data_IF_219733753755
#
_entry.id   IF_219733753755
#
_cell.length_a   1.000
_cell.length_b   1.000
_cell.length_c   1.000
_cell.angle_alpha   90.00
_cell.angle_beta   90.00
_cell.angle_gamma   90.00
#
_symmetry.space_group_name_H-M   'P 1'
#
loop_
_entity.id
_entity.type
_entity.pdbx_description
1 polymer ?
#
# COMPACT_ATOMS: atom_id res chain seq x y z
N UNK A 1 3.54 18.81 -12.38
CA UNK A 1 3.28 18.59 -11.00
C UNK A 1 1.89 18.04 -10.74
N UNK A 2 1.77 16.46 -10.89
CA UNK A 2 0.40 15.84 -10.81
C UNK A 2 -0.16 15.94 -9.15
N UNK A 3 0.26 15.90 -8.42
CA UNK A 3 -0.24 16.41 -6.99
C UNK A 3 0.17 17.69 -6.48
N UNK A 4 -0.32 18.51 -7.48
CA UNK A 4 -0.27 20.18 -7.17
C UNK A 4 -1.32 20.12 -6.17
N UNK A 5 -1.42 20.86 -4.95
CA UNK A 5 -2.87 21.09 -4.48
C UNK A 5 -3.03 19.55 -3.56
N UNK A 6 -3.00 18.82 -3.60
CA UNK A 6 -2.84 17.58 -3.18
C UNK A 6 -2.81 17.31 -1.71
N UNK A 7 -3.53 17.26 -1.01
CA UNK A 7 -2.57 16.61 0.44
C UNK A 7 -3.03 15.01 0.70
N UNK A 8 -1.83 14.76 1.50
CA UNK A 8 -2.11 13.37 1.48
C UNK A 8 -1.64 12.49 2.84
N UNK A 9 -2.14 11.33 2.99
CA UNK A 9 -1.82 11.03 4.61
C UNK A 9 -0.83 9.73 3.94
N UNK A 10 0.22 9.09 4.13
CA UNK A 10 1.01 8.35 3.95
C UNK A 10 1.21 7.52 5.54
N UNK A 11 0.75 6.38 5.54
CA UNK A 11 1.02 5.58 6.24
C UNK A 11 2.46 4.37 6.48
N UNK A 12 3.63 4.19 7.36
CA UNK A 12 4.50 3.69 7.32
C UNK A 12 5.74 4.18 6.55
N UNK A 13 6.01 5.74 6.61
CA UNK A 13 6.63 6.49 5.95
C UNK A 13 7.99 7.01 6.69
N UNK A 14 8.23 6.23 7.42
CA UNK A 14 9.61 6.33 8.06
C UNK A 14 10.91 5.99 7.19
N UNK A 15 11.00 5.10 5.83
CA UNK A 15 11.58 4.12 5.65
C UNK A 15 10.99 3.32 4.38
N UNK A 16 12.05 3.11 3.71
CA UNK A 16 11.61 1.95 2.46
C UNK A 16 10.84 2.86 1.53
N UNK A 17 9.63 1.51 1.15
CA UNK A 17 8.69 2.35 0.18
C UNK A 17 8.05 3.24 0.52
N UNK A 18 7.47 3.51 2.17
CA UNK A 18 6.42 4.62 2.39
C UNK A 18 7.35 6.09 1.88
N UNK A 19 8.90 5.77 2.32
CA UNK A 19 9.64 6.71 2.48
C UNK A 19 9.90 7.35 0.84
N UNK A 20 10.11 6.29 -0.28
CA UNK A 20 9.89 6.64 -0.78
C UNK A 20 8.57 7.20 -2.46
N UNK A 21 7.23 6.99 -1.49
CA UNK A 21 6.25 7.35 -2.33
C UNK A 21 6.00 8.56 -1.55
N UNK A 22 6.55 9.20 0.25
CA UNK A 22 6.64 10.36 0.12
C UNK A 22 7.41 11.61 -0.23
N UNK A 23 8.97 11.43 -0.99
CA UNK A 23 9.25 11.64 -1.87
C UNK A 23 8.74 12.15 -3.38
N UNK A 24 8.57 11.35 -3.60
CA UNK A 24 7.60 11.37 -5.20
C UNK A 24 6.62 12.33 -5.27
N UNK A 25 5.48 12.07 -4.41
CA UNK A 25 4.83 12.77 -3.86
C UNK A 25 4.77 13.93 -4.17
N UNK A 26 5.66 14.49 -2.73
CA UNK A 26 6.45 15.49 -2.48
C UNK A 26 6.87 16.76 -4.11
N UNK A 27 7.54 15.74 -4.36
CA UNK A 27 8.43 15.41 -6.02
C UNK A 27 7.62 16.65 -7.15
N UNK A 28 5.90 15.95 -6.69
CA UNK A 28 4.55 16.45 -7.72
C UNK A 28 3.92 17.32 -7.06
N UNK A 29 4.27 18.45 -5.96
CA UNK A 29 3.79 19.52 -5.15
C UNK A 29 2.62 19.17 -4.17
N UNK A 30 2.21 17.99 -3.67
CA UNK A 30 1.58 17.62 -2.85
C UNK A 30 1.95 18.24 -1.49
N UNK A 31 1.17 18.35 -0.49
CA UNK A 31 1.07 18.72 0.91
C UNK A 31 1.23 17.04 1.52
N UNK A 32 1.98 16.62 2.59
CA UNK A 32 1.98 15.18 2.94
C UNK A 32 1.89 15.09 4.50
N UNK A 33 1.28 14.44 4.73
CA UNK A 33 1.52 13.99 6.49
C UNK A 33 2.29 12.62 6.53
N UNK A 34 3.21 12.60 7.03
CA UNK A 34 3.76 11.14 7.43
C UNK A 34 3.25 10.36 9.13
N UNK A 35 3.21 8.97 8.47
CA UNK A 35 3.01 8.68 9.86
C UNK A 35 3.70 7.32 10.05
N UNK A 36 4.04 7.06 11.51
CA UNK A 36 4.99 5.87 11.34
C UNK A 36 4.93 5.90 13.06
N UNK A 37 5.19 4.77 13.92
CA UNK A 37 4.84 4.17 15.48
C UNK A 37 6.62 4.75 16.22
N UNK A 38 7.83 4.54 15.46
CA UNK A 38 9.04 5.55 15.88
C UNK A 38 8.70 6.77 15.99
N UNK A 39 8.74 7.57 16.36
CA UNK A 39 8.72 9.11 16.09
C UNK A 39 10.25 9.33 15.71
N UNK A 40 11.08 8.84 16.61
CA UNK A 40 12.76 9.70 15.78
C UNK A 40 13.16 9.12 14.75
N UNK A 41 12.63 7.98 14.39
CA UNK A 41 12.96 7.53 12.31
C UNK A 41 12.31 8.26 11.90
N UNK A 42 10.78 8.43 12.33
CA UNK A 42 9.27 9.67 11.21
C UNK A 42 10.40 10.72 11.22
N UNK A 43 10.77 11.28 12.03
CA UNK A 43 11.29 12.84 12.35
C UNK A 43 12.45 12.98 11.25
N UNK A 44 13.08 12.00 11.39
CA UNK A 44 14.73 11.90 10.52
C UNK A 44 14.06 12.13 9.02
N UNK A 45 12.91 10.84 8.55
CA UNK A 45 12.73 10.77 7.30
C UNK A 45 11.79 11.71 6.59
N UNK A 46 11.12 13.01 7.57
CA UNK A 46 11.07 13.63 7.47
C UNK A 46 11.76 15.11 6.95
N UNK A 47 13.33 15.09 7.71
CA UNK A 47 13.67 15.88 7.38
C UNK A 47 14.74 15.72 5.85
N UNK A 48 14.90 14.64 5.60
CA UNK A 48 15.17 14.22 4.48
C UNK A 48 14.07 14.38 3.20
N UNK A 49 12.89 14.49 3.83
CA UNK A 49 11.89 14.65 2.50
C UNK A 49 11.60 16.05 2.09
N UNK A 50 11.82 16.87 3.21
CA UNK A 50 12.22 18.40 3.32
C UNK A 50 12.97 18.59 2.33
N UNK A 51 14.36 18.45 2.48
CA UNK A 51 15.42 18.58 1.82
C UNK A 51 15.62 18.40 0.10
N UNK A 52 14.99 16.81 0.00
CA UNK A 52 14.37 17.04 -1.24
C UNK A 52 13.67 17.40 -1.94
N UNK A 53 12.84 18.01 -1.79
CA UNK A 53 11.25 18.65 -1.80
C UNK A 53 11.86 20.03 -2.23
N UNK A 54 12.62 20.46 -2.50
CA UNK A 54 12.97 22.16 -2.98
C UNK A 54 11.70 23.16 -2.56
N UNK A 55 10.88 22.54 -1.48
CA UNK A 55 10.05 23.76 -1.56
C UNK A 55 8.94 23.69 -2.16
N UNK A 56 8.59 22.16 -2.84
CA UNK A 56 7.59 22.19 -3.74
C UNK A 56 6.20 22.16 -2.89
N UNK A 57 6.55 21.81 -1.55
CA UNK A 57 4.91 20.98 -0.67
C UNK A 57 5.62 21.03 0.94
N UNK A 58 4.32 20.88 1.43
CA UNK A 58 4.75 20.74 3.09
C UNK A 58 4.57 19.48 3.32
N UNK A 59 5.36 18.89 4.37
CA UNK A 59 6.07 17.57 5.04
C UNK A 59 5.84 18.06 6.84
N UNK A 60 4.96 17.31 6.78
CA UNK A 60 4.66 17.16 8.41
C UNK A 60 4.98 15.71 8.72
N UNK A 61 4.85 15.33 10.02
CA UNK A 61 4.85 13.93 10.52
C UNK A 61 3.88 14.29 12.08
N UNK A 62 3.30 12.84 11.85
CA UNK A 62 2.83 12.68 13.13
C UNK A 62 2.91 10.78 13.58
N UNK A 63 3.22 10.59 14.75
CA UNK A 63 4.03 9.24 15.38
C UNK A 63 2.41 9.03 15.48
N UNK A 64 2.53 7.70 15.07
CA UNK A 64 0.83 6.86 15.54
C UNK A 64 1.15 5.40 15.26
N UNK A 65 -0.04 4.35 15.97
CA UNK A 65 0.21 2.93 15.96
C UNK A 65 -0.92 2.67 14.87
N UNK A 66 -1.14 2.13 13.61
CA UNK A 66 -2.62 2.03 12.92
C UNK A 66 -2.83 1.07 13.55
N UNK A 67 -2.53 -0.05 14.40
CA UNK A 67 -3.35 -0.94 14.69
C UNK A 67 -3.99 -0.75 15.74
N UNK A 68 -4.14 0.37 16.66
CA UNK A 68 -4.78 0.79 17.85
C UNK A 68 -5.86 2.45 16.89
N UNK A 69 -6.61 2.39 16.95
CA UNK A 69 -8.12 2.82 17.06
C UNK A 69 -7.61 4.39 17.17
N UNK A 70 -7.83 4.27 18.96
CA UNK A 70 -7.54 6.00 18.98
C UNK A 70 -6.26 6.83 18.46
N UNK A 71 -5.16 6.09 17.92
CA UNK A 71 -4.06 6.73 17.06
C UNK A 71 -4.64 6.98 16.03
N UNK A 72 -5.72 5.92 15.28
CA UNK A 72 -5.42 6.18 13.94
C UNK A 72 -6.33 7.54 14.02
N UNK A 73 -7.58 7.40 14.57
CA UNK A 73 -8.70 8.77 14.99
C UNK A 73 -7.59 10.36 15.76
N UNK A 74 -6.72 10.15 16.06
CA UNK A 74 -5.54 11.17 16.58
C UNK A 74 -5.35 11.73 15.14
N UNK A 75 -4.30 11.08 14.53
CA UNK A 75 -3.67 10.95 13.51
C UNK A 75 -4.58 11.74 12.13
N UNK A 76 -6.05 11.13 11.65
CA UNK A 76 -6.79 11.81 10.93
C UNK A 76 -7.23 13.39 11.29
N UNK A 77 -7.65 13.28 12.56
CA UNK A 77 -7.95 14.80 12.90
C UNK A 77 -7.16 15.84 12.67
N UNK A 78 -5.98 15.45 13.68
CA UNK A 78 -4.58 16.03 13.60
C UNK A 78 -3.78 16.84 11.85
N UNK A 79 -3.93 15.61 10.59
CA UNK A 79 -3.84 15.52 9.51
C UNK A 79 -4.53 16.32 8.87
N UNK A 80 -6.55 16.35 9.10
CA UNK A 80 -6.90 17.45 8.32
C UNK A 80 -7.07 18.76 9.31
N UNK A 81 -6.30 18.96 10.11
CA UNK A 81 -6.27 19.99 11.32
C UNK A 81 -4.87 20.96 10.46
N UNK A 82 -4.14 20.28 10.49
CA UNK A 82 -2.86 20.58 9.84
C UNK A 82 -2.75 20.75 8.39
N UNK A 83 -3.18 20.04 7.60
CA UNK A 83 -2.95 20.22 6.27
C UNK A 83 -4.43 21.05 5.56
N UNK A 84 -5.15 20.92 6.29
CA UNK A 84 -6.38 21.84 6.15
C UNK A 84 -7.52 20.90 4.87
N UNK A 85 -7.07 19.73 5.19
CA UNK A 85 -8.01 19.07 4.58
C UNK A 85 -7.15 17.34 3.93
N UNK A 86 -7.58 16.73 3.17
CA UNK A 86 -6.73 15.61 2.80
C UNK A 86 -7.93 15.00 1.53
N UNK A 87 -6.91 14.79 0.44
CA UNK A 87 -7.42 14.61 -0.89
C UNK A 87 -6.99 12.57 -1.00
N UNK A 88 -5.81 12.16 -0.36
CA UNK A 88 -5.03 10.99 -0.59
C UNK A 88 -4.93 9.93 0.55
N UNK A 89 -5.18 8.93 0.85
CA UNK A 89 -4.73 8.11 1.72
C UNK A 89 -4.03 6.85 0.83
N UNK A 90 -2.33 6.78 1.69
CA UNK A 90 -1.83 5.86 1.63
C UNK A 90 -1.49 4.73 2.46
N UNK A 91 -2.25 3.58 2.14
CA UNK A 91 -1.84 2.59 3.52
C UNK A 91 -0.82 1.81 2.77
N UNK A 92 0.25 2.35 3.52
CA UNK A 92 1.40 1.00 3.33
C UNK A 92 2.10 0.85 4.35
N UNK A 93 1.94 0.97 5.84
CA UNK A 93 2.48 0.52 6.92
C UNK A 93 1.95 -1.27 6.98
N UNK A 94 3.26 -2.19 7.64
CA UNK A 94 3.07 -3.19 7.24
C UNK A 94 4.56 -3.80 7.57
N UNK A 95 3.88 -5.49 8.14
CA UNK A 95 4.97 -6.06 8.29
C UNK A 95 4.86 -7.42 7.80
N UNK A 96 6.03 -8.28 8.17
CA UNK A 96 6.10 -9.75 7.34
C UNK A 96 4.90 -10.51 8.43
N UNK A 97 4.96 -10.38 9.87
CA UNK A 97 5.10 -10.77 10.95
C UNK A 97 5.90 -12.08 10.91
N UNK A 98 5.30 -13.26 12.19
CA UNK A 98 6.45 -14.88 12.46
C UNK A 98 6.59 -15.06 11.10
N UNK A 99 7.88 -15.70 10.70
CA UNK A 99 8.24 -16.77 9.96
C UNK A 99 8.21 -18.12 10.17
N UNK A 100 8.18 -19.23 9.28
CA UNK A 100 7.47 -20.53 9.81
C UNK A 100 6.49 -21.21 9.23
N UNK A 101 6.63 -22.65 9.46
CA UNK A 101 5.03 -23.26 9.46
C UNK A 101 4.40 -22.85 10.36
N UNK A 102 2.73 -22.86 9.87
CA UNK A 102 1.33 -22.23 10.86
C UNK A 102 1.53 -22.67 12.07
N UNK A 103 2.20 -24.13 12.37
CA UNK A 103 1.67 -24.81 13.81
C UNK A 103 3.10 -24.46 14.27
N UNK A 104 4.01 -23.82 14.30
CA UNK A 104 5.44 -24.00 14.54
C UNK A 104 5.32 -22.03 14.94
N UNK A 105 4.63 -21.36 14.48
CA UNK A 105 4.92 -19.76 15.04
C UNK A 105 4.05 -19.29 15.78
N UNK A 106 4.66 -18.44 16.60
CA UNK A 106 3.43 -17.79 17.40
C UNK A 106 2.39 -16.91 17.02
N UNK A 107 1.32 -17.56 17.87
CA UNK A 107 0.19 -16.70 17.32
C UNK A 107 -0.51 -15.47 17.83
N UNK A 108 0.63 -14.94 19.24
CA UNK A 108 0.54 -13.68 19.16
C UNK A 108 1.47 -12.54 17.96
N UNK A 109 2.18 -12.65 17.38
CA UNK A 109 3.24 -12.44 16.20
C UNK A 109 2.04 -12.51 14.72
N UNK A 110 1.58 -13.84 14.95
CA UNK A 110 0.64 -13.86 13.77
C UNK A 110 -0.27 -12.92 13.83
N UNK A 111 -1.39 -12.82 14.85
CA UNK A 111 -2.53 -11.84 15.22
C UNK A 111 -2.17 -10.12 15.06
N UNK A 112 -0.96 -10.01 15.66
CA UNK A 112 -0.33 -8.37 15.03
C UNK A 112 0.15 -8.01 13.83
N UNK A 113 0.45 -9.28 13.59
CA UNK A 113 1.09 -8.97 11.68
C UNK A 113 -0.37 -8.43 10.74
N UNK A 114 -1.88 -9.37 11.35
CA UNK A 114 -2.40 -9.40 10.67
C UNK A 114 -3.60 -7.80 11.13
N UNK A 115 -3.49 -7.58 12.96
CA UNK A 115 -3.40 -6.16 13.12
C UNK A 115 -3.10 -4.98 12.59
N UNK A 116 -1.95 -5.27 11.92
CA UNK A 116 -1.04 -3.98 11.70
C UNK A 116 -1.25 -3.78 10.28
N UNK A 117 -1.59 -5.08 9.42
CA UNK A 117 -1.36 -5.21 7.97
C UNK A 117 -2.91 -4.82 7.21
N UNK A 118 -3.93 -5.16 7.86
CA UNK A 118 -5.56 -5.43 7.91
C UNK A 118 -5.92 -4.11 8.28
N UNK A 119 -5.97 -4.80 9.76
CA UNK A 119 -6.89 -3.76 10.72
C UNK A 119 -6.60 -2.74 10.58
N UNK A 120 -5.60 -2.63 10.82
CA UNK A 120 -4.91 -0.80 10.37
C UNK A 120 -5.58 0.07 8.99
N UNK A 121 -4.94 -0.52 7.85
CA UNK A 121 -5.82 -0.31 6.75
C UNK A 121 -6.61 0.01 7.17
N UNK A 122 -7.91 -1.19 7.34
CA UNK A 122 -9.41 -0.68 7.71
C UNK A 122 -10.03 0.36 8.34
N UNK A 123 -9.20 0.34 9.30
CA UNK A 123 -8.97 1.83 10.00
C UNK A 123 -9.33 2.89 9.74
N UNK A 124 -7.76 3.52 9.10
CA UNK A 124 -7.42 4.52 8.11
C UNK A 124 -8.38 4.60 7.30
N UNK A 125 -8.68 3.94 6.52
CA UNK A 125 -9.87 4.19 5.58
C UNK A 125 -11.31 4.19 6.00
N UNK A 126 -11.36 3.94 7.24
CA UNK A 126 -12.85 4.13 7.93
C UNK A 126 -12.63 5.48 8.59
N UNK A 127 -12.15 6.10 8.67
CA UNK A 127 -11.48 7.52 9.40
C UNK A 127 -11.63 8.72 8.79
N UNK A 128 -10.66 7.86 7.21
CA UNK A 128 -11.14 9.14 6.23
C UNK A 128 -12.07 9.07 5.23
N UNK A 129 -13.10 8.28 5.48
CA UNK A 129 -14.19 8.31 4.65
C UNK A 129 -14.96 9.14 4.49
N UNK A 130 -15.24 9.84 5.98
CA UNK A 130 -16.33 10.47 6.16
C UNK A 130 -16.31 12.15 5.74
N UNK A 131 -14.43 12.26 5.38
CA UNK A 131 -13.96 13.44 5.02
C UNK A 131 -14.41 13.32 3.35
N UNK A 132 -13.79 12.17 2.57
CA UNK A 132 -14.06 12.26 1.68
C UNK A 132 -15.56 12.33 0.90
N UNK A 133 -16.41 11.40 1.76
CA UNK A 133 -17.65 11.04 1.31
C UNK A 133 -18.55 13.39 1.58
N UNK A 134 -18.12 13.45 2.27
CA UNK A 134 -18.22 15.26 2.46
C UNK A 134 -17.88 15.96 1.33
N UNK A 135 -16.65 15.87 0.57
CA UNK A 135 -15.77 16.06 -0.04
C UNK A 135 -15.87 15.72 -1.47
N UNK A 136 -17.18 15.07 -1.89
CA UNK A 136 -16.86 13.92 -3.13
C UNK A 136 -15.97 13.50 -4.11
N UNK A 137 -14.57 13.27 -3.28
CA UNK A 137 -13.74 13.15 -3.51
C UNK A 137 -12.48 12.87 -2.64
N UNK A 138 -12.12 11.42 -3.22
CA UNK A 138 -10.80 10.72 -2.75
C UNK A 138 -10.32 10.09 -3.75
N UNK A 139 -8.76 9.37 -2.87
CA UNK A 139 -8.08 8.36 -3.68
C UNK A 139 -7.57 7.74 -2.59
N UNK A 140 -7.80 6.69 -2.36
CA UNK A 140 -7.31 5.49 -1.74
C UNK A 140 -6.18 4.51 -2.12
N UNK A 141 -5.12 4.60 -2.03
CA UNK A 141 -4.19 3.81 -2.49
C UNK A 141 -3.39 2.96 -1.39
N UNK A 142 -3.83 1.40 -1.34
CA UNK A 142 -3.36 0.11 -0.37
C UNK A 142 -2.66 -0.77 -0.94
N UNK A 143 -1.71 -0.63 -0.18
CA UNK A 143 -0.29 -1.62 -0.63
C UNK A 143 0.07 -3.09 -0.06
N UNK A 144 -0.39 -3.85 -1.08
CA UNK A 144 -0.47 -5.10 -1.37
C UNK A 144 0.82 -5.51 -1.72
N UNK A 145 1.10 -7.11 -2.11
CA UNK A 145 2.30 -7.43 -1.96
C UNK A 145 2.26 -9.58 -2.64
N UNK A 146 3.43 -9.59 -3.28
CA UNK A 146 3.27 -11.06 -3.99
C UNK A 146 2.47 -11.90 -3.21
N UNK A 147 1.93 -12.35 -1.96
CA UNK A 147 1.20 -13.05 -1.12
C UNK A 147 -0.22 -12.80 -1.67
N UNK A 148 -0.61 -11.64 -1.94
CA UNK A 148 -2.17 -11.31 -1.99
C UNK A 148 -2.83 -12.25 -3.19
N UNK A 149 -1.77 -12.82 -4.49
CA UNK A 149 -2.02 -13.37 -5.48
C UNK A 149 -1.60 -15.02 -5.77
N UNK A 150 -0.61 -15.59 -4.89
CA UNK A 150 0.33 -16.35 -4.67
C UNK A 150 -0.08 -17.15 -3.21
N UNK A 151 0.35 -18.33 -3.12
CA UNK A 151 0.66 -19.08 -1.92
C UNK A 151 2.18 -18.25 -2.05
N UNK A 152 2.37 -18.09 -0.39
CA UNK A 152 3.60 -17.88 0.22
C UNK A 152 3.59 -18.59 1.51
N UNK A 153 4.35 -19.88 1.04
CA UNK A 153 4.54 -21.15 2.23
C UNK A 153 5.43 -20.02 3.52
N UNK A 154 5.74 -20.35 4.42
CA UNK A 154 5.83 -19.74 5.83
C UNK A 154 5.83 -18.51 6.20
N UNK A 155 5.08 -17.52 5.60
CA UNK A 155 4.37 -16.33 5.52
C UNK A 155 3.55 -16.48 5.92
N UNK A 156 2.49 -16.79 5.87
CA UNK A 156 1.04 -17.07 6.02
C UNK A 156 0.41 -16.37 7.10
N UNK A 157 0.98 -15.10 8.05
CA UNK A 157 0.21 -13.66 8.45
C UNK A 157 -0.05 -12.86 7.51
N UNK A 158 1.51 -12.57 6.64
CA UNK A 158 1.45 -12.12 5.69
C UNK A 158 0.54 -12.02 4.35
N UNK A 159 0.64 -13.48 3.52
CA UNK A 159 -0.39 -13.75 2.73
C UNK A 159 -1.34 -13.32 2.68
N UNK A 160 -2.06 -13.82 3.75
CA UNK A 160 -3.33 -13.64 4.12
C UNK A 160 -3.99 -12.33 4.49
N UNK A 161 -3.14 -11.39 4.80
CA UNK A 161 -3.28 -10.14 4.95
C UNK A 161 -3.47 -9.07 3.86
N UNK A 162 -2.35 -9.24 3.07
CA UNK A 162 -2.20 -8.99 1.92
C UNK A 162 -3.15 -9.50 0.91
N UNK A 163 -3.76 -10.55 0.90
CA UNK A 163 -4.74 -10.43 0.05
C UNK A 163 -6.19 -10.50 0.31
N UNK A 164 -6.58 -10.65 2.06
CA UNK A 164 -7.51 -9.40 2.50
C UNK A 164 -7.65 -8.13 2.35
N UNK A 165 -6.23 -7.32 2.11
CA UNK A 165 -6.32 -5.99 1.63
C UNK A 165 -6.75 -5.70 0.68
N UNK A 166 -6.82 -6.70 -0.51
CA UNK A 166 -6.91 -6.31 -2.11
C UNK A 166 -8.56 -6.49 -1.77
N UNK A 167 -9.09 -7.52 -1.41
CA UNK A 167 -10.57 -7.95 -0.99
C UNK A 167 -11.28 -6.59 -0.42
N UNK A 168 -10.43 -6.50 0.68
CA UNK A 168 -11.42 -5.27 1.07
C UNK A 168 -11.40 -4.08 0.29
N UNK A 169 -10.25 -3.94 -0.80
CA UNK A 169 -10.01 -2.78 -1.06
C UNK A 169 -11.07 -2.89 -2.09
N UNK A 170 -11.55 -3.73 -3.12
CA UNK A 170 -12.70 -4.08 -3.89
C UNK A 170 -14.02 -4.03 -3.57
N UNK A 171 -14.12 -4.55 -2.14
CA UNK A 171 -15.13 -4.19 -1.48
C UNK A 171 -15.51 -2.82 -1.13
N UNK A 172 -14.55 -2.26 -0.62
CA UNK A 172 -14.66 -0.69 -0.60
C UNK A 172 -14.92 0.45 -1.85
N UNK A 173 -14.47 -0.06 -2.69
CA UNK A 173 -14.59 0.42 -4.29
C UNK A 173 -15.98 0.39 -4.67
N UNK A 174 -16.46 -1.02 -4.21
CA UNK A 174 -17.97 -1.10 -5.07
C UNK A 174 -18.92 -0.28 -3.63
N UNK A 175 -18.86 -0.30 -2.58
CA UNK A 175 -19.34 0.89 -1.06
C UNK A 175 -19.35 2.02 -1.91
N UNK A 176 -18.17 2.74 -2.19
CA UNK A 176 -18.33 4.15 -2.81
C UNK A 176 -18.28 4.45 -4.12
N UNK A 177 -18.83 3.36 -5.05
CA UNK A 177 -18.84 3.56 -6.48
C UNK A 177 -19.72 4.86 -6.65
N UNK A 178 -19.22 5.25 -7.61
CA UNK A 178 -19.81 7.20 -7.78
C UNK A 178 -19.77 8.31 -6.79
N UNK A 179 -19.60 7.87 -5.87
CA UNK A 179 -19.60 9.12 -5.16
C UNK A 179 -17.89 9.77 -5.01
N UNK A 180 -17.18 9.67 -6.12
CA UNK A 180 -16.29 10.02 -6.38
C UNK A 180 -14.91 10.36 -5.78
N UNK A 181 -14.75 8.46 -4.89
CA UNK A 181 -13.70 8.11 -4.33
C UNK A 181 -13.07 7.17 -5.09
N UNK A 182 -11.91 6.90 -5.39
CA UNK A 182 -11.06 5.68 -6.14
C UNK A 182 -10.44 5.32 -5.22
N UNK A 183 -10.49 3.40 -5.12
CA UNK A 183 -9.61 2.84 -4.27
C UNK A 183 -9.18 1.40 -4.56
N UNK A 184 -8.00 1.57 -4.75
CA UNK A 184 -6.93 0.81 -5.76
C UNK A 184 -5.77 -0.35 -4.40
N UNK A 185 -5.61 -1.26 -4.98
CA UNK A 185 -4.50 -2.13 -4.38
C UNK A 185 -3.26 -1.51 -4.97
N UNK A 186 -1.93 -1.31 -4.80
CA UNK A 186 -0.35 -1.81 -5.58
C UNK A 186 0.07 -2.77 -5.15
N UNK A 187 0.78 -3.74 -5.97
CA UNK A 187 1.97 -4.58 -6.08
C UNK A 187 3.36 -4.20 -5.95
N UNK A 188 3.73 -3.24 -5.10
CA UNK A 188 5.31 -2.70 -5.96
C UNK A 188 6.64 -3.00 -6.61
N UNK A 189 6.31 -4.81 -6.74
CA UNK A 189 7.14 -5.09 -7.04
C UNK A 189 8.25 -6.00 -5.86
N UNK A 190 9.52 -6.21 -6.33
CA UNK A 190 10.13 -7.25 -5.24
C UNK A 190 11.46 -6.21 -4.66
N UNK A 191 10.86 -5.47 -4.14
CA UNK A 191 11.48 -4.14 -3.21
C UNK A 191 13.15 -4.83 -2.30
N UNK A 192 14.08 -4.03 -2.77
CA UNK A 192 15.17 -4.18 -1.34
C UNK A 192 14.45 -3.50 -0.17
N UNK A 193 13.80 -3.96 0.85
CA UNK A 193 14.14 -2.96 1.72
C UNK A 193 14.26 -4.13 2.94
N UNK A 194 14.28 -3.32 4.35
CA UNK A 194 14.24 -3.93 5.50
C UNK A 194 13.17 -5.31 5.58
N UNK A 195 12.03 -5.90 4.97
CA UNK A 195 11.18 -6.58 4.57
C UNK A 195 12.38 -8.08 4.14
N UNK A 196 12.82 -7.39 3.43
CA UNK A 196 14.14 -8.33 2.29
C UNK A 196 15.01 -8.74 3.39
N UNK A 197 15.52 -7.57 4.19
CA UNK A 197 17.21 -8.60 5.35
C UNK A 197 16.05 -8.89 6.42
N UNK A 198 15.10 -8.84 7.15
CA UNK A 198 14.27 -9.67 7.92
C UNK A 198 14.37 -11.45 7.39
N UNK A 199 13.86 -11.24 6.07
CA UNK A 199 13.86 -13.04 5.43
C UNK A 199 15.10 -13.79 5.43
N UNK A 200 16.63 -12.94 4.83
CA UNK A 200 17.51 -13.39 4.70
C UNK A 200 18.10 -13.89 6.22
N UNK A 201 17.96 -12.94 7.18
CA UNK A 201 18.15 -12.99 8.51
C UNK A 201 17.40 -14.06 9.54
N UNK A 202 16.34 -14.51 8.83
CA UNK A 202 15.52 -15.68 9.42
C UNK A 202 16.19 -16.89 8.77
N UNK A 203 16.87 -17.18 7.68
CA UNK A 203 17.46 -17.97 6.82
C UNK A 203 16.35 -18.92 6.62
N UNK A 204 16.79 -20.21 5.61
CA UNK A 204 16.57 -21.27 4.97
C UNK A 204 15.25 -21.97 5.81
N UNK A 205 15.69 -22.32 6.75
CA UNK A 205 14.74 -22.99 7.81
C UNK A 205 13.59 -22.65 8.02
N UNK A 206 13.41 -21.11 8.79
CA UNK A 206 12.42 -20.23 8.65
C UNK A 206 11.44 -19.94 7.35
N UNK A 207 12.04 -19.74 6.07
CA UNK A 207 11.17 -19.30 5.11
C UNK A 207 11.38 -20.16 4.11
N UNK A 208 11.76 -21.33 4.13
CA UNK A 208 11.68 -22.53 2.83
C UNK A 208 12.95 -21.88 1.88
N UNK A 209 13.94 -23.01 2.01
CA UNK A 209 15.34 -22.93 0.50
C UNK A 209 15.00 -21.91 -0.69
N UNK A 210 13.94 -22.09 -1.43
CA UNK A 210 13.45 -21.51 -2.70
C UNK A 210 13.22 -20.09 -2.81
N UNK A 211 12.52 -19.72 -1.57
CA UNK A 211 12.39 -18.75 -0.84
C UNK A 211 13.70 -17.27 -0.81
N UNK A 212 14.22 -18.61 0.04
CA UNK A 212 15.63 -17.77 0.67
C UNK A 212 16.63 -17.51 -0.42
N UNK A 213 16.31 -18.43 -1.12
CA UNK A 213 17.42 -18.31 -2.67
C UNK A 213 17.14 -17.31 -3.52
N UNK A 214 15.77 -17.15 -3.27
CA UNK A 214 15.07 -16.11 -4.41
C UNK A 214 15.51 -14.76 -4.12
N UNK A 215 15.56 -14.88 -2.17
CA UNK A 215 15.73 -13.41 -1.62
C UNK A 215 17.22 -13.21 -1.87
N UNK A 216 18.49 -13.79 -2.06
CA UNK A 216 19.99 -13.63 -2.19
C UNK A 216 19.68 -13.12 -3.27
N UNK A 217 19.17 -13.53 -4.36
CA UNK A 217 19.29 -13.36 -5.54
C UNK A 217 18.76 -11.70 -6.32
N UNK A 218 17.47 -11.79 -5.31
CA UNK A 218 17.19 -10.05 -5.30
C UNK A 218 17.98 -9.37 -4.84
N UNK A 219 18.42 -9.84 -3.71
CA UNK A 219 19.45 -8.95 -2.83
C UNK A 219 20.35 -8.52 -3.49
N UNK A 220 20.90 -9.72 -4.10
CA UNK A 220 22.47 -9.15 -5.32
C UNK A 220 22.17 -8.38 -6.42
N UNK A 221 20.84 -8.75 -7.01
CA UNK A 221 20.34 -8.11 -8.36
C UNK A 221 20.14 -6.51 -8.23
N UNK A 222 19.87 -6.06 -7.44
CA UNK A 222 19.33 -4.86 -7.01
C UNK A 222 17.58 -4.72 -6.81
N UNK A 223 17.11 -5.77 -7.18
CA UNK A 223 15.50 -5.93 -6.77
C UNK A 223 14.87 -4.67 -7.83
N UNK A 224 13.22 -4.47 -7.44
CA UNK A 224 12.84 -3.65 -7.91
C UNK A 224 12.99 -2.15 -8.22
N UNK A 225 13.15 -1.14 -8.73
CA UNK A 225 13.55 0.16 -8.21
C UNK A 225 11.83 0.92 -7.66
N UNK A 226 12.47 1.24 -6.62
CA UNK A 226 11.07 1.88 -5.50
C UNK A 226 10.42 2.75 -6.34
N UNK A 227 10.74 3.71 -6.97
CA UNK A 227 10.94 4.83 -7.84
C UNK A 227 9.44 4.39 -8.78
N UNK A 228 9.93 3.17 -9.25
CA UNK A 228 8.45 2.57 -10.20
C UNK A 228 7.15 2.36 -9.54
N UNK A 229 7.31 1.59 -7.96
CA UNK A 229 6.03 1.63 -7.48
C UNK A 229 5.59 2.96 -6.94
N UNK A 230 6.82 4.33 -6.89
CA UNK A 230 6.09 5.18 -6.10
C UNK A 230 5.70 5.87 -7.36
N UNK A 231 5.67 6.05 -8.52
CA UNK A 231 4.96 6.36 -9.90
C UNK A 231 3.83 6.49 -9.77
N UNK A 232 4.11 4.71 -9.86
CA UNK A 232 2.57 4.40 -9.72
C UNK A 232 1.83 4.25 -8.53
N UNK A 233 2.38 4.98 -7.70
CA UNK A 233 1.23 5.76 -6.41
C UNK A 233 1.13 7.23 -6.94
N UNK A 234 2.00 7.63 -7.43
CA UNK A 234 1.85 9.23 -7.85
C UNK A 234 0.31 9.18 -9.25
N UNK A 235 0.35 8.10 -10.25
CA UNK A 235 -0.57 7.63 -10.61
C UNK A 235 -2.24 7.99 -10.60
N UNK A 236 -2.03 6.87 -9.51
CA UNK A 236 -3.39 6.62 -9.03
C UNK A 236 -4.26 8.00 -7.79
N UNK A 237 -3.01 9.00 -7.17
CA UNK A 237 -3.64 9.65 -6.12
C UNK A 237 -3.93 11.01 -7.24
N UNK A 238 -3.62 11.17 -8.40
CA UNK A 238 -3.63 12.05 -9.41
C UNK A 238 -5.01 11.79 -9.98
N UNK A 239 -5.35 13.04 -10.67
CA UNK A 239 -7.24 13.23 -11.79
C UNK A 239 -6.64 12.66 -13.14
N UNK A 240 -4.91 11.93 -13.38
CA UNK A 240 -4.78 10.81 -14.69
C UNK A 240 -5.56 9.65 -14.32
N UNK A 241 -5.71 9.47 -13.46
CA UNK A 241 -6.59 8.31 -12.76
C UNK A 241 -7.90 8.10 -12.44
N UNK A 242 -8.63 8.88 -12.51
CA UNK A 242 -10.21 9.27 -12.50
C UNK A 242 -10.87 8.24 -12.57
N UNK A 243 -11.91 7.83 -11.77
CA UNK A 243 -12.54 6.04 -12.37
C UNK A 243 -11.88 5.20 -12.41
N UNK A 244 -10.57 4.75 -12.08
CA UNK A 244 -10.18 3.90 -12.18
C UNK A 244 -10.17 3.20 -10.81
N UNK A 245 -10.84 2.11 -10.26
CA UNK A 245 -11.19 1.94 -9.03
C UNK A 245 -11.67 0.32 -8.90
N UNK A 246 -11.45 0.00 -7.46
CA UNK A 246 -11.47 -1.38 -7.08
C UNK A 246 -10.39 -2.45 -7.83
N UNK A 247 -9.31 -1.83 -8.39
CA UNK A 247 -8.39 -2.64 -9.31
C UNK A 247 -6.64 -3.04 -8.27
N UNK A 248 -6.47 -4.02 -8.29
CA UNK A 248 -5.00 -4.68 -7.72
C UNK A 248 -3.75 -4.44 -9.28
N UNK A 249 -2.96 -3.15 -9.44
CA UNK A 249 -2.09 -3.30 -9.89
C UNK A 249 -0.90 -3.11 -9.59
N UNK A 250 -0.46 -4.03 -10.72
CA UNK A 250 1.43 -3.92 -10.45
C UNK A 250 2.37 -3.15 -11.01
N UNK A 251 2.97 -2.58 -10.25
CA UNK A 251 4.14 -1.30 -10.82
C UNK A 251 4.99 -1.65 -11.50
N UNK A 252 5.36 -3.57 -12.02
CA UNK A 252 6.34 -3.65 -12.87
C UNK A 252 5.36 -4.41 -14.06
N UNK A 253 4.25 -5.45 -14.33
CA UNK A 253 3.86 -6.39 -14.82
C UNK A 253 2.80 -5.64 -15.53
N UNK A 254 2.04 -4.26 -15.11
CA UNK A 254 1.11 -3.98 -15.94
C UNK A 254 1.25 -2.55 -16.61
N UNK A 255 0.46 -2.15 -17.88
CA UNK A 255 0.96 -1.34 -18.51
C UNK A 255 -0.18 -0.22 -17.96
N UNK A 256 0.27 0.35 -16.60
CA UNK A 256 -0.71 1.50 -15.66
C UNK A 256 -0.57 2.79 -15.97
N UNK A 257 0.42 2.77 -17.15
CA UNK A 257 0.75 4.60 -17.92
C UNK A 257 -0.13 4.53 -18.78
N UNK A 258 -0.88 3.77 -19.42
CA UNK A 258 -1.97 4.06 -20.16
C UNK A 258 -3.54 3.36 -19.74
N UNK A 259 -3.60 3.03 -18.57
CA UNK A 259 -5.00 2.93 -17.99
C UNK A 259 -6.16 3.87 -18.47
N UNK A 260 -5.70 5.08 -18.56
CA UNK A 260 -6.68 5.67 -18.77
C UNK A 260 -7.14 5.99 -20.09
N UNK A 261 -6.61 5.40 -20.74
CA UNK A 261 -7.10 4.90 -21.93
C UNK A 261 -8.14 3.72 -22.20
N UNK A 262 -8.32 3.25 -21.32
CA UNK A 262 -9.06 2.04 -21.28
C UNK A 262 -9.99 1.71 -20.11
N UNK A 263 -10.03 3.10 -19.80
CA UNK A 263 -11.74 2.95 -18.39
C UNK A 263 -12.68 2.59 -18.93
N UNK A 264 -13.12 2.77 -20.31
CA UNK A 264 -14.70 1.40 -20.12
C UNK A 264 -14.18 0.49 -20.28
N UNK A 265 -13.39 -0.38 -20.65
CA UNK A 265 -12.85 -1.61 -20.26
C UNK A 265 -12.07 -2.42 -18.52
N UNK A 266 -12.13 -1.57 -17.85
CA UNK A 266 -11.77 -1.71 -16.56
C UNK A 266 -13.30 -1.16 -16.00
N UNK A 267 -14.23 -0.77 -16.42
CA UNK A 267 -15.31 -0.25 -15.48
C UNK A 267 -16.34 -1.38 -15.60
N UNK A 268 -17.07 -2.10 -14.26
CA UNK A 268 -17.47 -3.44 -14.70
C UNK A 268 -17.18 -4.48 -15.46
N UNK A 269 -15.66 -4.85 -15.18
CA UNK A 269 -15.31 -5.56 -15.87
C UNK A 269 -14.37 -6.56 -14.66
N UNK A 270 -13.45 -7.64 -14.27
CA UNK A 270 -12.71 -8.40 -13.48
C UNK A 270 -11.64 -8.29 -13.48
N UNK A 271 -11.25 -7.17 -14.65
CA UNK A 271 -9.58 -6.96 -15.06
C UNK A 271 -9.15 -6.46 -13.82
N UNK A 272 -8.11 -7.15 -13.71
CA UNK A 272 -6.56 -6.41 -12.29
C UNK A 272 -7.84 -6.90 -10.65
N UNK A 273 -8.83 -7.73 -10.88
CA UNK A 273 -9.08 -8.38 -9.40
C UNK A 273 -8.63 -9.38 -9.04
N UNK A 274 -9.22 -9.46 -7.82
CA UNK A 274 -9.29 -11.08 -7.41
C UNK A 274 -10.27 -12.03 -7.77
N UNK A 275 -10.37 -12.92 -8.41
CA UNK A 275 -11.21 -13.88 -8.68
C UNK A 275 -10.93 -15.45 -8.46
N UNK A 276 -12.39 -16.34 -9.10
CA UNK A 276 -11.94 -17.52 -8.98
C UNK A 276 -11.63 -17.84 -9.90
N UNK A 277 -10.45 -18.60 -10.31
CA UNK A 277 -10.31 -19.17 -11.70
C UNK A 277 -11.24 -20.73 -12.10
N UNK A 278 -11.63 -20.97 -13.19
CA UNK A 278 -12.34 -22.12 -13.52
C UNK A 278 -11.75 -22.91 -14.44
N UNK A 279 -12.38 -24.04 -14.59
CA UNK A 279 -11.76 -24.72 -15.99
C UNK A 279 -11.62 -24.36 -17.37
N UNK A 280 -12.88 -23.15 -17.32
CA UNK A 280 -12.95 -22.60 -18.75
C UNK A 280 -11.97 -21.86 -19.05
N UNK A 281 -11.92 -20.87 -18.00
CA UNK A 281 -10.61 -19.64 -18.08
C UNK A 281 -9.27 -20.56 -18.20
N UNK A 282 -9.39 -21.40 -18.20
CA UNK A 282 -7.76 -22.35 -18.80
C UNK A 282 -8.35 -22.79 -20.15
N UNK A 283 -9.45 -23.21 -20.93
CA UNK A 283 -9.43 -23.99 -22.10
C UNK A 283 -9.79 -25.10 -21.56
N UNK A 284 -10.94 -25.43 -20.59
CA UNK A 284 -11.19 -26.90 -20.23
C UNK A 284 -12.51 -26.89 -20.37
N UNK A 285 -12.81 -27.94 -20.91
CA UNK A 285 -14.52 -28.29 -21.02
C UNK A 285 -15.00 -28.97 -19.75
N UNK A 286 -14.80 -29.13 -18.81
CA UNK A 286 -15.20 -30.01 -17.50
C UNK A 286 -15.43 -28.78 -16.61
N UNK A 287 -16.50 -28.96 -15.74
CA UNK A 287 -16.72 -28.58 -14.29
C UNK A 287 -18.13 -26.89 -14.71
#
# INVERSE_FOLDING_TARGET
MKLARRRALITGASQGFGLAVARAFVGEGADIMLCARDADRLHRAQGQVVEGAGGKGRVLASPADVSNPSDVQCLVRTTLASLGGLEVLVCNAGVYGPKGPVHDVSWREWSQAVSINLMGTVLCCREVLPHFLDRKYGKIVLLSGGGATKPLPYLSAYAASKAAVVRFGETLAEEVRGLGIDVNAVAPGALNTRLLDEVLEAGPNKVGRAFYEQALRQKAQGGTPMERGASLCVFLASSDSDGITGKLLSAVWDPWESLADHIDDLTDSDIYTLRRLVPKDRGKDWG
#
